data_IF_307142430650
#
_entry.id   IF_307142430650
#
_cell.length_a   1.000
_cell.length_b   1.000
_cell.length_c   1.000
_cell.angle_alpha   90.00
_cell.angle_beta   90.00
_cell.angle_gamma   90.00
#
_symmetry.space_group_name_H-M   'P 1'
#
loop_
_entity.id
_entity.type
_entity.pdbx_description
1 polymer ?
#
# COMPACT_ATOMS: atom_id res chain seq x y z
N UNK A 1 -30.37 -3.18 39.37
CA UNK A 1 -29.48 -1.96 38.61
C UNK A 1 -28.70 -2.43 37.55
N UNK A 2 -29.34 -1.98 36.62
CA UNK A 2 -28.75 -2.19 35.49
C UNK A 2 -27.80 -1.38 35.06
N UNK A 3 -26.38 -2.28 34.72
CA UNK A 3 -25.06 -2.11 34.44
C UNK A 3 -24.67 -2.05 32.76
N UNK A 4 -25.24 -0.28 32.46
CA UNK A 4 -24.96 0.19 31.32
C UNK A 4 -23.53 0.65 30.68
N UNK A 5 -23.11 -0.92 30.07
CA UNK A 5 -22.24 -0.75 29.34
C UNK A 5 -21.91 0.37 28.42
N UNK A 6 -20.76 1.40 28.71
CA UNK A 6 -20.27 2.27 28.00
C UNK A 6 -20.34 2.13 26.37
N UNK A 7 -20.41 1.96 25.64
CA UNK A 7 -20.02 1.56 23.98
C UNK A 7 -19.65 2.93 23.94
N UNK A 8 -18.00 3.12 24.36
CA UNK A 8 -17.27 3.64 24.15
C UNK A 8 -17.33 3.74 22.56
N UNK A 9 -18.10 5.11 22.11
CA UNK A 9 -18.14 5.51 20.49
C UNK A 9 -16.89 5.85 20.39
N UNK A 10 -15.64 4.88 19.50
CA UNK A 10 -14.57 5.26 18.70
C UNK A 10 -15.08 6.31 18.01
N UNK A 11 -14.82 7.48 18.01
CA UNK A 11 -15.27 8.61 16.69
C UNK A 11 -14.36 8.44 15.68
N UNK A 12 -15.29 7.99 14.43
CA UNK A 12 -14.24 7.71 13.31
C UNK A 12 -13.34 8.83 12.90
N UNK A 13 -12.02 8.71 13.10
CA UNK A 13 -11.24 9.41 12.80
C UNK A 13 -10.93 10.48 11.78
N UNK A 14 -11.11 12.08 12.17
CA UNK A 14 -11.25 12.88 11.32
C UNK A 14 -9.91 13.09 10.09
N UNK A 15 -10.62 12.11 8.96
CA UNK A 15 -9.42 11.86 8.04
C UNK A 15 -9.28 12.91 7.07
N UNK A 16 -8.38 13.56 7.46
CA UNK A 16 -7.58 15.19 6.87
C UNK A 16 -6.61 14.49 5.37
N UNK A 17 -7.39 14.69 4.34
CA UNK A 17 -6.82 14.30 3.20
C UNK A 17 -5.66 15.74 3.10
N UNK A 18 -4.47 15.70 2.96
CA UNK A 18 -3.28 16.06 2.73
C UNK A 18 -3.39 16.77 1.66
N UNK A 19 -2.62 17.95 0.65
CA UNK A 19 -1.93 18.32 -0.41
C UNK A 19 -1.13 17.25 -1.13
N UNK A 20 -0.90 16.97 -2.26
CA UNK A 20 -0.71 16.21 -3.37
C UNK A 20 0.85 16.28 -3.43
N UNK A 21 1.55 17.31 -2.89
CA UNK A 21 2.81 17.73 -3.21
C UNK A 21 3.47 16.91 -2.12
N UNK A 22 2.65 16.08 -0.93
CA UNK A 22 3.64 15.77 -0.07
C UNK A 22 4.00 14.06 0.02
N UNK A 23 3.27 13.32 -0.78
CA UNK A 23 3.00 11.50 -0.74
C UNK A 23 4.17 11.38 -1.82
N UNK A 24 4.29 12.28 -2.74
CA UNK A 24 5.48 11.62 -3.66
C UNK A 24 6.83 12.23 -3.54
N UNK A 25 7.96 11.64 -2.88
CA UNK A 25 9.19 11.96 -2.02
C UNK A 25 10.12 12.15 -3.59
N UNK A 26 10.02 10.99 -4.36
CA UNK A 26 10.77 10.82 -5.96
C UNK A 26 10.41 10.68 -7.05
N UNK A 27 10.45 11.69 -8.14
CA UNK A 27 9.89 11.36 -9.28
C UNK A 27 10.92 11.16 -10.28
N UNK A 28 11.33 9.74 -10.75
CA UNK A 28 12.29 9.74 -11.88
C UNK A 28 12.03 9.61 -13.42
N UNK A 29 12.62 10.19 -13.91
CA UNK A 29 12.38 10.16 -15.41
C UNK A 29 13.32 9.63 -16.53
N UNK A 30 13.51 8.06 -17.44
CA UNK A 30 13.89 7.95 -17.69
C UNK A 30 13.58 7.09 -19.34
N UNK A 31 14.20 8.26 -20.13
CA UNK A 31 13.38 8.41 -21.27
C UNK A 31 12.13 8.74 -21.60
N UNK A 32 11.19 7.99 -22.41
CA UNK A 32 9.77 7.90 -22.15
C UNK A 32 9.09 7.82 -21.00
N UNK A 33 9.64 7.23 -19.99
CA UNK A 33 9.07 6.67 -18.90
C UNK A 33 9.11 7.65 -17.64
N UNK A 34 8.25 7.79 -17.10
CA UNK A 34 7.92 8.15 -15.82
C UNK A 34 7.78 7.53 -14.36
N UNK A 35 8.53 7.32 -13.43
CA UNK A 35 8.24 6.66 -12.16
C UNK A 35 7.87 7.51 -10.81
N UNK A 36 6.65 7.43 -10.37
CA UNK A 36 6.67 8.19 -9.33
C UNK A 36 7.16 6.65 -7.71
N UNK A 37 7.34 7.84 -6.94
CA UNK A 37 7.55 7.09 -5.95
C UNK A 37 6.96 7.50 -4.39
N UNK A 38 5.97 7.17 -3.92
CA UNK A 38 5.33 7.17 -2.69
C UNK A 38 6.37 7.14 -0.92
N UNK A 39 6.10 8.24 -0.21
CA UNK A 39 6.81 7.82 0.91
C UNK A 39 6.30 6.23 1.24
N UNK A 40 7.24 5.65 2.69
CA UNK A 40 6.61 5.01 3.05
C UNK A 40 5.44 4.84 3.88
N UNK A 41 4.08 4.63 3.45
CA UNK A 41 2.95 4.64 4.04
C UNK A 41 2.80 3.24 5.07
N UNK A 42 1.65 3.54 5.71
CA UNK A 42 1.42 2.08 6.58
C UNK A 42 0.52 1.23 6.02
N UNK A 43 -0.37 1.60 5.73
CA UNK A 43 -1.16 0.27 4.69
C UNK A 43 -2.20 1.42 3.98
N UNK A 44 -3.16 1.08 3.38
CA UNK A 44 -4.43 1.27 2.84
C UNK A 44 -5.22 1.50 3.43
N UNK A 45 -5.58 2.71 3.42
CA UNK A 45 -6.95 3.60 4.20
C UNK A 45 -8.30 2.96 3.59
N UNK A 46 -8.42 3.16 2.40
CA UNK A 46 -9.67 3.26 1.48
C UNK A 46 -9.25 3.20 -0.31
N UNK A 47 -10.22 3.05 -1.26
CA UNK A 47 -10.06 2.75 -2.72
C UNK A 47 -11.23 2.55 -2.98
N UNK A 48 -11.11 2.78 -4.69
CA UNK A 48 -12.36 2.52 -5.16
C UNK A 48 -12.84 3.58 -6.42
N UNK A 49 -14.00 3.39 -7.77
CA UNK A 49 -13.84 4.19 -8.24
C UNK A 49 -14.80 5.09 -8.65
N UNK A 50 -14.07 6.28 -8.47
CA UNK A 50 -14.79 7.64 -8.89
C UNK A 50 -15.81 7.58 -10.35
N UNK A 51 -17.20 7.12 -10.26
CA UNK A 51 -17.21 6.82 -11.75
C UNK A 51 -17.82 8.38 -12.75
N UNK A 52 -17.86 9.32 -11.37
CA UNK A 52 -18.30 10.45 -11.81
C UNK A 52 -16.87 11.16 -12.25
N UNK A 53 -15.76 10.93 -11.85
CA UNK A 53 -14.19 11.80 -12.67
C UNK A 53 -13.81 10.65 -13.43
N UNK A 54 -14.06 9.43 -13.87
CA UNK A 54 -13.52 8.28 -14.03
C UNK A 54 -12.23 8.27 -14.48
N UNK A 55 -11.91 8.50 -12.44
CA UNK A 55 -10.55 7.93 -11.76
C UNK A 55 -11.04 6.95 -10.64
N UNK A 56 -9.83 6.43 -10.41
CA UNK A 56 -9.57 5.22 -9.76
C UNK A 56 -9.21 5.77 -7.87
N UNK A 57 -9.43 6.13 -7.37
CA UNK A 57 -8.88 7.13 -6.03
C UNK A 57 -8.34 5.56 -4.86
N UNK A 58 -7.07 5.92 -4.33
CA UNK A 58 -6.22 5.31 -3.39
C UNK A 58 -6.11 6.13 -2.10
N UNK A 59 -5.90 5.77 -1.16
CA UNK A 59 -6.27 6.63 0.55
C UNK A 59 -5.38 5.59 0.57
N UNK A 60 -4.47 6.19 1.58
CA UNK A 60 -3.16 5.16 2.51
C UNK A 60 -3.02 6.16 3.74
N UNK A 61 -2.72 5.44 4.75
CA UNK A 61 -2.69 5.70 6.04
C UNK A 61 -1.19 6.10 6.06
N UNK A 62 -1.24 7.38 6.87
CA UNK A 62 0.26 7.54 7.08
C UNK A 62 0.97 6.52 7.68
N UNK A 63 2.52 6.65 8.04
CA UNK A 63 3.65 5.91 8.54
C UNK A 63 3.13 5.88 10.34
N UNK A 64 3.67 6.82 10.71
CA UNK A 64 3.56 7.70 12.26
C UNK A 64 2.43 7.88 12.65
N UNK A 65 1.66 8.31 12.26
CA UNK A 65 -0.15 9.19 12.05
C UNK A 65 -0.80 8.47 11.54
N UNK A 66 -1.71 7.39 11.57
CA UNK A 66 -2.37 6.61 11.04
C UNK A 66 -3.84 6.71 10.81
N UNK A 67 -4.29 8.16 11.59
CA UNK A 67 -5.14 9.59 11.58
C UNK A 67 -4.92 10.24 10.99
N UNK A 68 -4.01 10.29 9.62
CA UNK A 68 -3.86 11.25 8.68
C UNK A 68 -3.44 9.80 7.38
N UNK A 69 -4.54 10.77 6.45
CA UNK A 69 -4.33 9.91 5.37
C UNK A 69 -4.19 10.56 3.92
N UNK A 70 -3.46 10.25 3.08
CA UNK A 70 -3.12 10.63 1.66
C UNK A 70 -3.38 10.12 0.61
N UNK A 71 -3.92 10.60 -0.40
CA UNK A 71 -4.51 10.23 -1.27
C UNK A 71 -4.14 10.25 -3.02
N UNK A 72 -4.13 10.04 -3.85
CA UNK A 72 -3.47 9.97 -4.89
C UNK A 72 -4.71 9.24 -6.36
N UNK A 73 -5.20 9.32 -7.40
CA UNK A 73 -6.01 8.69 -8.14
C UNK A 73 -4.87 8.16 -9.29
N UNK A 74 -5.53 6.86 -9.65
CA UNK A 74 -5.25 6.37 -11.17
C UNK A 74 -6.22 7.29 -12.07
N UNK A 75 -5.93 6.91 -13.41
CA UNK A 75 -6.39 7.88 -14.27
C UNK A 75 -6.75 6.73 -15.60
N UNK A 76 -7.26 7.14 -16.44
CA UNK A 76 -7.96 6.61 -17.85
C UNK A 76 -6.39 6.78 -18.45
N UNK A 77 -6.00 5.39 -19.20
CA UNK A 77 -4.87 5.55 -20.18
C UNK A 77 -5.29 6.78 -21.36
N UNK A 78 -3.88 6.96 -21.82
CA UNK A 78 -4.05 7.73 -23.29
C UNK A 78 -3.69 6.42 -23.97
N UNK A 79 -4.03 6.92 -25.64
CA UNK A 79 -4.06 5.75 -26.58
C UNK A 79 -2.68 5.32 -26.79
N UNK A 80 -2.15 5.47 -26.73
CA UNK A 80 -0.33 5.37 -26.50
C UNK A 80 0.22 4.72 -25.59
N UNK A 81 -0.70 4.94 -24.15
CA UNK A 81 -0.39 3.86 -23.19
C UNK A 81 -1.03 2.77 -22.50
N UNK A 82 -0.25 1.89 -21.92
CA UNK A 82 -1.19 0.99 -21.59
C UNK A 82 -0.86 0.36 -19.82
N UNK A 83 -1.68 0.02 -19.39
CA UNK A 83 -1.51 -0.67 -18.01
C UNK A 83 -1.10 -2.28 -18.64
N UNK A 84 0.04 -2.80 -18.04
CA UNK A 84 0.75 -3.69 -17.74
C UNK A 84 0.74 -4.85 -16.86
N UNK A 85 0.38 -4.26 -15.37
CA UNK A 85 -0.06 -5.20 -14.44
C UNK A 85 0.41 -4.48 -13.12
N UNK A 86 -0.14 -5.26 -12.05
CA UNK A 86 0.15 -5.12 -10.82
C UNK A 86 1.66 -5.81 -10.26
N UNK A 87 2.72 -4.98 -9.68
CA UNK A 87 4.06 -5.87 -9.31
C UNK A 87 4.33 -5.46 -8.06
N UNK A 88 4.86 -6.45 -7.35
CA UNK A 88 5.34 -6.23 -6.07
C UNK A 88 6.75 -6.75 -5.52
N UNK A 89 7.06 -6.10 -4.68
CA UNK A 89 8.77 -5.70 -4.55
C UNK A 89 9.50 -5.27 -3.19
N UNK A 90 10.80 -5.33 -2.46
CA UNK A 90 11.38 -4.81 -1.90
C UNK A 90 12.64 -3.98 -2.80
N UNK A 91 12.78 -2.77 -1.83
CA UNK A 91 14.33 -2.02 -2.34
C UNK A 91 14.72 -1.24 -0.96
N UNK A 92 15.94 -1.23 -1.03
CA UNK A 92 16.53 -0.11 0.09
C UNK A 92 15.44 1.33 -0.27
N UNK A 93 14.80 1.60 0.98
CA UNK A 93 14.43 3.10 1.31
C UNK A 93 15.11 3.95 0.70
N UNK A 94 14.39 4.79 0.31
CA UNK A 94 15.07 6.30 -0.53
C UNK A 94 15.64 7.42 0.07
N UNK A 95 14.63 7.30 1.77
CA UNK A 95 15.56 8.10 2.23
C UNK A 95 15.15 7.21 3.49
N UNK A 96 16.37 7.49 4.69
CA UNK A 96 16.90 6.85 5.92
C UNK A 96 15.45 6.70 6.62
N UNK A 97 14.67 5.73 7.31
CA UNK A 97 13.56 6.04 8.15
C UNK A 97 13.38 5.57 9.34
N UNK A 98 13.85 6.11 10.30
CA UNK A 98 13.63 5.75 11.68
C UNK A 98 12.40 5.53 12.12
N UNK A 99 11.86 4.19 12.49
CA UNK A 99 10.62 3.50 13.31
C UNK A 99 10.80 4.03 14.84
N UNK A 100 9.90 4.68 15.31
CA UNK A 100 10.25 5.22 16.62
C UNK A 100 9.07 4.20 17.46
N UNK A 101 9.06 3.19 18.66
CA UNK A 101 7.89 2.83 19.44
C UNK A 101 7.90 2.48 20.67
N UNK A 102 7.43 2.68 22.06
CA UNK A 102 7.54 2.37 23.07
C UNK A 102 6.90 0.71 23.76
N UNK A 103 7.63 0.37 24.10
CA UNK A 103 7.74 -0.94 25.16
C UNK A 103 8.16 -0.68 26.46
N UNK A 104 7.29 -0.42 27.26
CA UNK A 104 6.99 -0.42 28.77
C UNK A 104 7.71 1.30 28.91
N UNK A 105 7.53 1.90 28.95
CA UNK A 105 7.77 3.30 29.08
C UNK A 105 9.38 3.40 28.43
N UNK A 106 9.70 2.36 27.26
CA UNK A 106 11.21 2.90 26.50
C UNK A 106 10.80 3.38 25.46
N UNK A 107 11.38 3.97 24.86
CA UNK A 107 11.34 4.95 23.51
C UNK A 107 12.26 3.47 22.89
N UNK A 108 11.66 2.81 21.78
CA UNK A 108 13.02 2.29 21.16
C UNK A 108 12.68 2.94 19.49
N UNK A 109 13.86 2.45 19.11
CA UNK A 109 13.99 2.94 17.86
C UNK A 109 14.37 1.98 16.87
N UNK A 110 14.35 1.77 15.29
CA UNK A 110 14.97 1.13 14.33
C UNK A 110 14.76 1.23 12.84
N UNK A 111 16.04 1.09 12.34
CA UNK A 111 16.39 1.92 10.89
C UNK A 111 15.22 0.81 10.30
N UNK A 112 15.00 1.65 8.97
CA UNK A 112 14.32 0.41 8.34
C UNK A 112 15.11 0.13 6.94
N UNK A 113 15.28 -1.35 6.90
CA UNK A 113 16.36 -1.95 5.92
C UNK A 113 15.87 -2.28 4.81
N UNK A 114 14.37 -2.11 4.16
CA UNK A 114 14.02 -2.79 3.44
C UNK A 114 12.66 -1.80 3.34
N UNK A 115 11.97 -0.60 2.15
CA UNK A 115 10.94 -0.41 1.54
C UNK A 115 9.93 -1.59 0.82
N UNK A 116 8.95 -2.56 1.25
CA UNK A 116 8.18 -3.06 0.16
C UNK A 116 7.30 -2.18 -0.49
N UNK A 117 6.85 -2.54 -1.62
CA UNK A 117 5.84 -1.57 -2.06
C UNK A 117 5.36 -2.83 -3.01
N UNK A 118 3.82 -1.91 -3.37
CA UNK A 118 3.05 -2.43 -4.63
C UNK A 118 3.56 -1.46 -6.01
N UNK A 119 3.83 -2.19 -7.18
CA UNK A 119 4.15 -1.17 -8.29
C UNK A 119 2.12 -1.51 -9.30
N UNK A 120 2.01 -0.12 -9.34
CA UNK A 120 1.34 -0.04 -10.79
C UNK A 120 1.91 0.48 -11.84
N UNK A 121 2.02 -0.45 -13.27
CA UNK A 121 2.83 -0.61 -14.31
C UNK A 121 2.37 -0.33 -15.03
N UNK A 122 2.57 0.86 -15.86
CA UNK A 122 2.47 1.09 -17.23
C UNK A 122 3.20 0.98 -18.51
N UNK A 123 3.13 0.90 -19.67
CA UNK A 123 4.24 1.08 -20.53
C UNK A 123 4.80 2.10 -21.14
N UNK A 124 4.71 4.01 -20.07
CA UNK A 124 5.30 4.66 -20.12
C UNK A 124 5.34 5.27 -18.46
N UNK A 125 5.41 4.18 -17.92
CA UNK A 125 5.91 4.81 -16.66
C UNK A 125 5.47 3.80 -15.50
N UNK A 126 5.38 4.02 -14.23
CA UNK A 126 5.08 3.13 -12.78
C UNK A 126 4.83 4.04 -11.99
N UNK A 127 3.77 3.80 -10.78
CA UNK A 127 3.82 4.37 -9.52
C UNK A 127 4.00 3.11 -8.33
N UNK A 128 5.19 3.48 -7.84
CA UNK A 128 5.77 2.59 -6.45
C UNK A 128 4.93 3.21 -5.18
N UNK A 129 3.82 2.26 -4.66
CA UNK A 129 3.29 2.73 -3.30
C UNK A 129 4.52 1.50 -2.50
N UNK A 130 4.56 2.23 -1.61
CA UNK A 130 5.30 2.00 -0.55
C UNK A 130 4.97 1.55 0.87
N UNK A 131 4.72 0.20 1.10
CA UNK A 131 3.91 -0.45 2.24
C UNK A 131 4.74 -0.92 3.68
N UNK A 132 4.97 -0.33 4.51
CA UNK A 132 5.14 -0.77 5.72
C UNK A 132 4.93 -2.47 6.43
N UNK A 133 3.45 -2.46 6.11
CA UNK A 133 2.38 -3.53 6.45
C UNK A 133 2.68 -4.80 5.87
N UNK A 134 3.54 -4.61 4.37
CA UNK A 134 3.47 -5.24 3.43
C UNK A 134 4.43 -6.91 3.88
N UNK A 135 5.31 -6.11 4.44
CA UNK A 135 5.94 -7.11 5.16
C UNK A 135 6.00 -8.11 6.43
N UNK A 136 4.36 -8.24 7.02
CA UNK A 136 3.53 -8.97 7.97
C UNK A 136 3.07 -10.02 7.00
N UNK A 137 2.98 -9.70 5.57
CA UNK A 137 2.28 -11.12 4.44
C UNK A 137 3.69 -12.09 4.21
N UNK A 138 4.73 -11.32 4.42
CA UNK A 138 5.72 -12.47 3.97
C UNK A 138 6.41 -13.08 5.11
N UNK A 139 5.61 -13.17 6.73
CA UNK A 139 6.17 -13.95 7.88
C UNK A 139 4.99 -14.42 8.06
N UNK A 140 5.28 -16.31 7.60
CA UNK A 140 4.29 -17.41 8.04
C UNK A 140 3.76 -17.39 9.38
N UNK A 141 4.46 -16.84 10.42
CA UNK A 141 3.72 -17.36 11.69
C UNK A 141 2.23 -15.81 11.71
N UNK A 142 3.11 -14.80 10.97
CA UNK A 142 1.67 -13.88 11.24
C UNK A 142 0.91 -13.95 9.91
N UNK A 143 0.18 -15.25 9.33
CA UNK A 143 -0.72 -15.27 8.37
C UNK A 143 -1.96 -15.06 8.65
N UNK A 144 -2.25 -16.05 9.94
CA UNK A 144 -3.21 -16.45 10.56
C UNK A 144 -3.98 -14.84 11.92
N UNK A 145 -2.92 -13.71 11.62
CA UNK A 145 -3.30 -12.93 12.46
C UNK A 145 -4.31 -11.85 12.09
N UNK A 146 -5.63 -11.58 12.63
CA UNK A 146 -6.31 -10.85 12.53
C UNK A 146 -6.65 -9.86 11.32
N UNK A 147 -5.53 -8.99 11.82
CA UNK A 147 -4.53 -7.61 11.29
C UNK A 147 -4.25 -8.55 9.50
N UNK A 148 -2.94 -9.53 9.47
CA UNK A 148 -2.85 -10.07 8.38
C UNK A 148 -3.88 -10.80 7.22
N UNK A 149 -5.33 -10.96 7.71
CA UNK A 149 -6.50 -11.47 6.74
C UNK A 149 -6.75 -10.16 6.18
N UNK A 150 -7.18 -9.27 7.08
CA UNK A 150 -7.62 -7.72 6.35
C UNK A 150 -6.69 -7.29 5.52
N UNK A 151 -5.51 -7.26 5.81
CA UNK A 151 -4.56 -6.62 5.20
C UNK A 151 -4.79 -7.46 3.61
N UNK A 152 -3.91 -8.62 3.77
CA UNK A 152 -4.31 -9.61 2.19
C UNK A 152 -5.53 -9.46 1.54
N UNK A 153 -6.58 -9.18 1.98
CA UNK A 153 -8.10 -9.21 1.61
C UNK A 153 -8.18 -7.83 0.82
N UNK A 154 -7.38 -6.74 1.97
CA UNK A 154 -7.57 -5.43 1.32
C UNK A 154 -6.27 -5.45 0.14
N UNK A 155 -5.65 -5.99 -0.02
CA UNK A 155 -4.27 -5.63 -1.32
C UNK A 155 -5.61 -6.48 -2.07
N UNK A 156 -5.73 -7.56 -1.73
CA UNK A 156 -6.47 -8.68 -3.14
C UNK A 156 -7.80 -7.88 -3.59
N UNK A 157 -8.80 -7.35 -3.30
CA UNK A 157 -9.52 -6.42 -3.90
C UNK A 157 -8.89 -5.42 -4.34
N UNK A 158 -8.27 -4.70 -3.89
CA UNK A 158 -7.61 -3.53 -4.81
C UNK A 158 -6.95 -4.06 -5.91
N UNK A 159 -6.24 -5.44 -6.26
CA UNK A 159 -5.57 -5.74 -7.17
C UNK A 159 -7.07 -5.73 -8.70
N UNK A 160 -8.01 -6.47 -7.68
CA UNK A 160 -9.20 -7.07 -8.73
C UNK A 160 -9.52 -6.08 -8.99
N UNK A 161 -10.67 -4.65 -8.31
CA UNK A 161 -10.71 -2.85 -9.08
C UNK A 161 -9.75 -2.87 -10.02
N UNK A 162 -8.33 -2.71 -9.66
CA UNK A 162 -7.55 -1.79 -10.32
C UNK A 162 -7.22 -2.67 -12.12
N UNK A 163 -7.75 -3.83 -11.98
CA UNK A 163 -7.53 -4.75 -13.19
C UNK A 163 -8.59 -4.53 -13.80
N UNK A 164 -10.05 -4.71 -13.47
CA UNK A 164 -11.30 -3.68 -13.76
C UNK A 164 -11.76 -2.55 -14.12
N UNK A 165 -10.63 -1.50 -13.71
CA UNK A 165 -10.72 -0.28 -13.85
C UNK A 165 -10.18 -0.08 -15.21
N UNK A 166 -8.83 -0.80 -15.81
CA UNK A 166 -8.32 -1.01 -16.88
C UNK A 166 -8.66 -1.76 -17.57
N UNK A 167 -9.90 -2.33 -17.73
CA UNK A 167 -10.31 -3.15 -18.67
C UNK A 167 -9.28 -4.78 -18.88
N UNK A 168 -8.86 -5.20 -17.63
CA UNK A 168 -7.63 -6.58 -17.77
C UNK A 168 -8.34 -7.44 -16.91
N UNK A 169 -8.41 -8.68 -17.40
CA UNK A 169 -8.68 -9.85 -16.48
C UNK A 169 -7.86 -10.10 -15.86
N UNK A 170 -8.33 -10.24 -14.65
CA UNK A 170 -7.26 -10.76 -13.24
C UNK A 170 -6.86 -11.80 -13.26
N UNK A 171 -5.47 -12.13 -13.40
CA UNK A 171 -4.78 -13.43 -13.34
C UNK A 171 -5.10 -14.38 -12.73
N UNK A 172 -5.50 -15.74 -13.02
CA UNK A 172 -6.16 -17.05 -12.26
C UNK A 172 -5.66 -16.87 -10.55
N UNK A 173 -4.28 -16.76 -10.53
CA UNK A 173 -3.46 -16.06 -9.54
C UNK A 173 -2.87 -14.74 -9.31
N UNK A 174 -3.39 -14.42 -8.62
CA UNK A 174 -3.31 -12.95 -7.67
C UNK A 174 -2.03 -11.92 -7.58
N UNK A 175 -0.95 -11.11 -8.01
CA UNK A 175 0.20 -10.74 -7.92
C UNK A 175 0.85 -10.73 -6.71
N UNK A 176 -0.01 -10.27 -5.86
CA UNK A 176 0.36 -10.78 -4.23
C UNK A 176 0.36 -12.03 -4.23
N UNK A 177 -0.58 -12.80 -4.11
CA UNK A 177 -0.15 -14.52 -3.79
C UNK A 177 0.93 -14.92 -4.29
N UNK A 178 1.35 -14.69 -5.44
CA UNK A 178 1.96 -15.15 -6.33
C UNK A 178 3.70 -14.56 -6.26
N UNK A 179 3.73 -13.26 -5.21
CA UNK A 179 4.78 -12.39 -4.21
C UNK A 179 5.29 -13.28 -3.17
N UNK A 180 3.86 -13.48 -2.60
CA UNK A 180 4.38 -14.12 -0.88
C UNK A 180 4.39 -15.70 -1.19
N UNK A 181 4.33 -16.45 -1.95
CA UNK A 181 4.88 -17.73 -2.13
C UNK A 181 6.18 -17.58 -2.43
N UNK A 182 6.44 -16.84 -3.67
CA UNK A 182 7.91 -16.80 -3.97
C UNK A 182 8.97 -16.99 -3.30
N UNK A 183 8.58 -15.81 -1.87
CA UNK A 183 8.98 -15.24 -1.28
C UNK A 183 9.46 -16.28 0.34
N UNK A 184 8.42 -16.78 0.67
CA UNK A 184 8.50 -17.71 1.39
C UNK A 184 9.22 -19.13 0.97
N UNK A 185 9.34 -19.47 -0.21
CA UNK A 185 9.91 -20.62 -0.63
C UNK A 185 11.52 -20.21 -0.54
N UNK A 186 11.63 -19.17 -1.14
CA UNK A 186 13.16 -18.09 -0.51
C UNK A 186 13.87 -18.34 0.69
N UNK A 187 13.04 -18.44 1.57
CA UNK A 187 12.84 -18.17 3.07
C UNK A 187 13.48 -19.68 4.01
N UNK A 188 13.07 -20.78 2.78
CA UNK A 188 12.63 -22.24 2.77
C UNK A 188 14.64 -23.01 2.51
N UNK A 189 15.00 -22.07 2.04
CA UNK A 189 16.53 -22.44 1.22
C UNK A 189 17.75 -22.10 2.49
N UNK A 190 17.44 -21.14 3.25
CA UNK A 190 18.66 -20.58 3.94
C UNK A 190 17.85 -20.73 5.80
#
# INVERSE_FOLDING_TARGET
MQNTAKLIKLDKPIVICSDKKDLFIKIEKDNDKTMYHTKIMMDIYKFGLNKKKNKFRISLRRLFNQSKVEEFNLFTLRADDKFLGIYYGYKKPIKKIFVRYEVNGIEKSYLLSKSYYLEFRFKKGSIFCYFKSLFRLLKKEQVNVPYSKTLFSMFTTLEKQVYEFYNKKYPQKGPLIKWIEKNWLKNQIL
#
